data_IF_243572392546
#
_entry.id   IF_243572392546
#
_cell.length_a   1.000
_cell.length_b   1.000
_cell.length_c   1.000
_cell.angle_alpha   90.00
_cell.angle_beta   90.00
_cell.angle_gamma   90.00
#
_symmetry.space_group_name_H-M   'P 1'
#
loop_
_entity.id
_entity.type
_entity.pdbx_description
1 polymer ?
#
# COMPACT_ATOMS: atom_id res chain seq x y z
N UNK A 1 -9.76 -0.76 -15.85
CA UNK A 1 -9.60 -0.49 -13.84
C UNK A 1 -8.33 0.00 -14.05
N UNK A 2 -8.53 0.95 -13.35
CA UNK A 2 -7.02 1.87 -12.76
C UNK A 2 -5.97 0.95 -12.18
N UNK A 3 -4.95 0.92 -12.73
CA UNK A 3 -4.18 0.47 -11.72
C UNK A 3 -3.12 1.26 -11.22
N UNK A 4 -3.05 1.14 -9.77
CA UNK A 4 -2.77 2.18 -8.97
C UNK A 4 -1.21 1.84 -8.68
N UNK A 5 -0.08 2.68 -8.14
CA UNK A 5 1.05 2.45 -7.54
C UNK A 5 1.46 3.26 -6.38
N UNK A 6 1.78 3.17 -5.69
CA UNK A 6 2.51 3.31 -4.24
C UNK A 6 4.02 3.29 -3.77
N UNK A 7 4.14 4.68 -3.65
CA UNK A 7 6.02 4.41 -2.83
C UNK A 7 5.64 4.74 -1.25
N UNK A 8 6.28 4.77 -0.57
CA UNK A 8 6.81 5.03 0.38
C UNK A 8 7.77 4.40 1.23
N UNK A 9 8.61 5.06 2.60
CA UNK A 9 9.15 4.24 3.48
C UNK A 9 8.72 3.62 4.75
N UNK A 10 9.61 2.54 4.88
CA UNK A 10 8.86 1.71 6.09
C UNK A 10 9.80 1.43 6.81
N UNK A 11 9.73 0.99 7.91
CA UNK A 11 10.75 0.69 9.16
C UNK A 11 11.70 -0.36 8.95
N UNK A 12 10.68 -1.78 8.49
CA UNK A 12 11.63 -3.00 7.87
C UNK A 12 11.15 -3.67 6.77
N UNK A 13 11.85 -3.81 6.00
CA UNK A 13 11.32 -4.36 4.52
C UNK A 13 10.74 -5.60 4.50
N UNK A 14 11.56 -6.34 5.32
CA UNK A 14 11.16 -8.14 5.78
C UNK A 14 9.57 -8.32 6.16
N UNK A 15 9.54 -7.70 7.23
CA UNK A 15 8.30 -7.23 7.75
C UNK A 15 6.99 -7.21 7.00
N UNK A 16 7.23 -6.05 6.49
CA UNK A 16 6.66 -5.26 5.40
C UNK A 16 6.02 -6.20 4.55
N UNK A 17 6.84 -6.89 3.66
CA UNK A 17 6.93 -7.78 2.29
C UNK A 17 6.19 -9.08 3.31
N UNK A 18 5.93 -9.13 4.22
CA UNK A 18 5.92 -10.12 4.09
C UNK A 18 4.10 -10.15 5.41
N UNK A 19 3.83 -9.23 5.12
CA UNK A 19 2.69 -8.73 6.01
C UNK A 19 1.39 -9.14 5.21
N UNK A 20 0.56 -9.62 5.81
CA UNK A 20 -0.92 -10.09 5.32
C UNK A 20 -2.33 -8.85 5.29
N UNK A 21 -1.78 -7.82 6.29
CA UNK A 21 -2.50 -6.56 6.57
C UNK A 21 -3.38 -6.00 5.50
N UNK A 22 -1.84 -5.31 4.38
CA UNK A 22 -2.53 -4.99 2.76
C UNK A 22 -3.32 -5.98 2.29
N UNK A 23 -3.39 -6.96 2.21
CA UNK A 23 -4.30 -8.01 1.58
C UNK A 23 -5.91 -8.40 2.48
N UNK A 24 -5.48 -8.43 3.66
CA UNK A 24 -6.59 -8.48 4.24
C UNK A 24 -7.88 -6.92 4.41
N UNK A 25 -7.37 -5.62 4.57
CA UNK A 25 -7.56 -4.45 4.85
C UNK A 25 -8.54 -4.21 3.09
N UNK A 26 -7.26 -4.46 2.19
CA UNK A 26 -7.97 -3.95 0.84
C UNK A 26 -8.70 -4.76 0.14
N UNK A 27 -8.86 -6.10 0.60
CA UNK A 27 -9.92 -6.89 -0.52
C UNK A 27 -11.00 -6.86 -1.07
N UNK A 28 -11.21 -6.01 -0.54
CA UNK A 28 -12.81 -5.65 -1.36
C UNK A 28 -12.56 -4.18 -2.24
N UNK A 29 -11.74 -3.90 -2.16
CA UNK A 29 -11.50 -2.67 -3.02
C UNK A 29 -10.24 -2.44 -4.11
N UNK A 30 -9.73 -3.83 -4.03
CA UNK A 30 -8.53 -3.89 -4.99
C UNK A 30 -8.13 -5.71 -5.04
N UNK A 31 -7.46 -5.70 -6.26
CA UNK A 31 -7.26 -7.01 -6.39
C UNK A 31 -5.21 -6.63 -7.23
N UNK A 32 -5.21 -7.83 -7.42
CA UNK A 32 -3.69 -8.26 -7.91
C UNK A 32 -2.62 -6.89 -7.32
N UNK A 33 -2.66 -7.66 -6.25
CA UNK A 33 -1.87 -6.61 -5.06
C UNK A 33 -0.37 -7.22 -5.14
N UNK A 34 0.73 -6.40 -5.75
CA UNK A 34 1.95 -6.57 -6.04
C UNK A 34 3.14 -5.66 -5.62
N UNK A 35 4.06 -6.29 -4.69
CA UNK A 35 4.64 -5.60 -4.04
C UNK A 35 6.53 -5.37 -4.21
N UNK A 36 7.32 -4.12 -4.42
CA UNK A 36 8.51 -3.82 -4.55
C UNK A 36 9.44 -3.47 -4.18
N UNK A 37 10.40 -3.77 -3.89
CA UNK A 37 11.71 -2.95 -2.87
C UNK A 37 12.66 -2.37 -3.76
N UNK A 38 12.93 -1.39 -3.61
CA UNK A 38 13.84 -0.26 -4.09
C UNK A 38 15.14 -0.77 -3.94
N UNK A 39 16.13 -1.22 -4.57
CA UNK A 39 17.26 -2.45 -4.56
C UNK A 39 18.47 -1.56 -4.35
N UNK A 40 18.33 0.02 -3.96
CA UNK A 40 19.67 0.86 -4.46
C UNK A 40 19.35 1.56 -3.36
N UNK A 41 17.87 1.78 -2.42
CA UNK A 41 17.55 2.35 -1.25
C UNK A 41 17.19 1.98 0.06
N UNK A 42 17.66 1.69 0.98
CA UNK A 42 17.30 0.60 1.90
C UNK A 42 15.79 1.35 2.74
N UNK A 43 14.98 0.73 2.79
CA UNK A 43 13.80 1.12 3.02
C UNK A 43 12.92 1.64 2.69
N UNK A 44 13.01 1.84 1.45
CA UNK A 44 12.46 2.33 -0.14
C UNK A 44 11.28 1.27 -0.14
N UNK A 45 10.17 1.26 -0.46
CA UNK A 45 9.19 0.36 -1.06
C UNK A 45 8.43 0.82 -2.09
N UNK A 46 7.53 -0.12 -2.88
CA UNK A 46 6.42 0.11 -3.81
C UNK A 46 5.72 -0.60 -3.94
N UNK A 47 4.08 -0.48 -4.08
CA UNK A 47 3.24 -1.55 -4.36
C UNK A 47 2.22 -1.19 -5.45
N UNK A 48 1.72 -2.17 -5.98
CA UNK A 48 0.78 -1.63 -7.13
C UNK A 48 -0.77 -2.67 -7.14
N UNK A 49 -1.48 -1.79 -7.52
CA UNK A 49 -2.39 -3.02 -7.41
C UNK A 49 -3.98 -2.36 -8.38
N UNK A 50 -4.86 -3.19 -8.53
CA UNK A 50 -6.39 -2.77 -9.46
C UNK A 50 -7.27 -2.49 -8.43
N UNK A 51 -7.56 -1.32 -8.41
CA UNK A 51 -8.68 -0.53 -8.38
C UNK A 51 -9.73 0.07 -9.39
N UNK A 52 -10.68 -0.82 -8.64
CA UNK A 52 -12.26 -0.86 -9.71
C UNK A 52 -13.10 0.60 -9.00
N UNK A 53 -12.79 0.88 -7.76
CA UNK A 53 -13.88 2.42 -7.34
C UNK A 53 -12.58 2.99 -6.39
N UNK A 54 -12.05 4.13 -6.95
CA UNK A 54 -11.06 4.58 -6.21
C UNK A 54 -11.68 5.85 -4.91
N UNK A 55 -13.01 5.93 -5.13
CA UNK A 55 -13.62 6.42 -4.01
C UNK A 55 -13.80 5.55 -2.83
N UNK A 56 -14.02 4.12 -2.81
CA UNK A 56 -13.94 3.12 -2.03
C UNK A 56 -12.69 2.84 -1.29
N UNK A 57 -11.58 3.00 -2.84
CA UNK A 57 -10.27 2.26 -2.18
C UNK A 57 -10.13 3.96 -0.83
N UNK A 58 -10.47 4.87 -1.34
CA UNK A 58 -9.68 6.19 -0.35
C UNK A 58 -10.42 5.62 0.77
N UNK A 59 -11.61 5.41 0.94
CA UNK A 59 -12.39 5.27 1.93
C UNK A 59 -11.80 4.54 3.10
N UNK A 60 -11.27 3.38 2.36
CA UNK A 60 -10.36 2.22 2.67
C UNK A 60 -9.26 2.94 3.64
N UNK A 61 -8.30 3.74 2.84
CA UNK A 61 -7.54 4.70 3.28
C UNK A 61 -7.61 5.05 4.79
N UNK A 62 -8.67 6.08 4.89
CA UNK A 62 -9.19 6.94 5.90
C UNK A 62 -9.82 6.30 6.86
N UNK A 63 -9.43 4.85 6.63
CA UNK A 63 -10.60 4.15 8.31
C UNK A 63 -9.93 3.85 9.00
N UNK A 64 -10.02 3.23 10.30
CA UNK A 64 -9.75 3.23 11.47
C UNK A 64 -8.61 1.68 11.05
N UNK A 65 -8.95 0.65 10.40
CA UNK A 65 -8.50 -0.60 9.76
C UNK A 65 -7.16 0.36 8.66
N UNK A 66 -7.80 0.81 8.04
CA UNK A 66 -6.43 1.54 6.70
C UNK A 66 -5.73 1.80 7.54
N UNK A 67 -5.72 3.01 8.79
CA UNK A 67 -4.48 3.42 9.55
C UNK A 67 -3.50 2.22 10.36
N UNK A 68 -4.84 1.72 11.13
CA UNK A 68 -3.79 0.42 12.02
C UNK A 68 -3.11 -0.84 11.19
N UNK A 69 -3.44 -0.74 10.21
CA UNK A 69 -2.63 -1.53 8.78
C UNK A 69 -1.33 -0.79 8.18
N UNK A 70 -1.24 0.07 8.15
CA UNK A 70 -0.12 1.12 7.96
C UNK A 70 0.54 1.12 9.05
N UNK A 71 0.17 1.30 10.17
CA UNK A 71 0.75 1.15 11.76
C UNK A 71 1.89 -0.22 11.42
N UNK A 72 0.92 -1.13 11.30
CA UNK A 72 1.42 -2.57 11.61
C UNK A 72 2.59 -2.68 10.76
N UNK A 73 2.30 -2.25 9.32
CA UNK A 73 3.26 -2.29 8.54
C UNK A 73 4.55 -1.60 8.83
N UNK A 74 4.87 -0.46 9.58
CA UNK A 74 5.18 0.08 9.65
C UNK A 74 5.82 1.39 8.99
N UNK A 75 4.56 1.61 8.01
CA UNK A 75 4.43 2.63 6.53
C UNK A 75 5.07 3.93 7.27
N UNK A 76 5.44 4.54 6.70
CA UNK A 76 6.05 6.36 7.12
C UNK A 76 4.88 7.08 5.82
N UNK A 77 3.81 7.09 6.91
CA UNK A 77 2.78 7.73 6.19
C UNK A 77 3.41 9.43 5.08
N UNK A 78 3.66 10.16 6.02
CA UNK A 78 4.64 11.45 5.59
C UNK A 78 5.01 11.56 3.96
N UNK A 79 5.84 9.76 3.98
CA UNK A 79 6.25 9.62 2.62
C UNK A 79 5.94 9.00 1.34
N UNK A 80 4.46 8.56 1.30
CA UNK A 80 3.32 8.12 0.98
C UNK A 80 3.01 8.69 -0.53
N UNK A 81 3.20 8.08 -1.85
CA UNK A 81 3.71 9.22 -2.85
C UNK A 81 2.41 7.77 -3.47
N UNK A 82 1.25 8.05 -4.41
CA UNK A 82 -0.01 7.78 -4.63
C UNK A 82 0.00 7.74 -6.20
N UNK A 83 0.28 7.31 -7.15
CA UNK A 83 0.15 7.17 -9.10
C UNK A 83 -1.01 6.74 -9.17
N UNK A 84 -2.01 7.27 -9.97
CA UNK A 84 -3.37 6.32 -10.58
C UNK A 84 -2.71 6.20 -11.90
N UNK A 85 -3.19 5.13 -12.49
CA UNK A 85 -2.63 5.15 -14.56
C UNK A 85 -3.59 5.69 -14.92
N UNK A 86 -3.07 6.27 -16.17
CA UNK A 86 -3.84 6.95 -16.97
C UNK A 86 -4.29 6.54 -18.27
#
# INVERSE_FOLDING_TARGET
MPRLIATHKVDDVAHWASSPKREEVFASVATDIRTFVDPSRPNHVGLSMDVADMAAFQAVMESEAGAAAMKYDGVHPDTLAVYVET
#
